data_IF_779589365297
#
_entry.id   IF_779589365297
#
_cell.length_a   1.000
_cell.length_b   1.000
_cell.length_c   1.000
_cell.angle_alpha   90.00
_cell.angle_beta   90.00
_cell.angle_gamma   90.00
#
_symmetry.space_group_name_H-M   'P 1'
#
loop_
_entity.id
_entity.type
_entity.pdbx_description
1 polymer ?
#
# COMPACT_ATOMS: atom_id res chain seq x y z
N UNK A 1 -13.82 22.40 15.40
CA UNK A 1 -13.48 21.11 15.21
C UNK A 1 -13.53 19.83 14.17
N UNK A 2 -12.11 20.19 13.61
CA UNK A 2 -12.00 19.34 12.29
C UNK A 2 -12.66 18.02 12.63
N UNK A 3 -13.62 17.18 11.72
CA UNK A 3 -14.05 16.39 11.68
C UNK A 3 -13.47 15.49 11.34
N UNK A 4 -13.27 13.56 11.90
CA UNK A 4 -12.88 13.08 11.49
C UNK A 4 -13.80 11.88 10.92
N UNK A 5 -13.47 11.22 9.51
CA UNK A 5 -14.41 10.20 8.88
C UNK A 5 -13.22 9.26 9.02
N UNK A 6 -13.33 8.10 10.27
CA UNK A 6 -12.16 6.74 10.32
C UNK A 6 -13.10 5.93 9.28
N UNK A 7 -12.85 5.25 8.05
CA UNK A 7 -13.08 4.62 7.04
C UNK A 7 -12.22 3.28 7.41
N UNK A 8 -12.99 1.77 7.19
CA UNK A 8 -12.17 0.81 7.28
C UNK A 8 -12.46 -0.07 5.85
N UNK A 9 -12.10 -0.60 5.21
CA UNK A 9 -12.06 -0.92 3.64
C UNK A 9 -12.35 -2.35 3.64
N UNK A 10 -13.32 -3.10 3.49
CA UNK A 10 -13.39 -4.55 3.32
C UNK A 10 -13.61 -5.06 1.74
N UNK A 11 -13.16 -5.91 1.14
CA UNK A 11 -12.68 -6.14 -0.35
C UNK A 11 -11.87 -4.64 -0.90
N UNK A 12 -11.50 -4.24 -0.54
CA UNK A 12 -11.02 -2.82 -0.83
C UNK A 12 -10.38 -2.71 -2.34
N UNK A 13 -9.67 -3.87 -2.91
CA UNK A 13 -9.67 -3.69 -4.48
C UNK A 13 -8.37 -2.87 -4.71
N UNK A 14 -8.65 -1.65 -5.47
CA UNK A 14 -7.55 -0.34 -5.65
C UNK A 14 -7.95 0.67 -4.76
N UNK A 15 -8.64 0.07 -3.28
CA UNK A 15 -8.71 1.76 -2.94
C UNK A 15 -10.06 2.39 -3.76
N UNK A 16 -11.34 2.62 -4.18
CA UNK A 16 -12.04 3.52 -5.28
C UNK A 16 -12.69 4.36 -3.97
N UNK A 17 -13.15 3.46 -2.77
CA UNK A 17 -14.07 4.06 -1.52
C UNK A 17 -12.90 5.06 -0.91
N UNK A 18 -12.02 4.88 -0.51
CA UNK A 18 -10.90 5.79 0.21
C UNK A 18 -10.92 6.97 -0.40
N UNK A 19 -10.26 6.59 -1.99
CA UNK A 19 -10.23 7.81 -3.24
C UNK A 19 -11.35 8.67 -3.14
N UNK A 20 -12.45 8.05 -3.55
CA UNK A 20 -13.62 8.73 -3.72
C UNK A 20 -14.18 9.59 -1.92
N UNK A 21 -13.62 9.15 -0.78
CA UNK A 21 -14.23 9.71 0.02
C UNK A 21 -13.10 10.89 -0.40
N UNK A 22 -12.24 11.03 0.14
CA UNK A 22 -10.90 11.99 -0.23
C UNK A 22 -11.00 13.04 -1.33
N UNK A 23 -11.60 12.51 -2.46
CA UNK A 23 -12.57 13.62 -3.24
C UNK A 23 -13.78 14.89 -2.99
N UNK A 24 -14.74 13.56 -2.04
CA UNK A 24 -15.78 14.77 -1.87
C UNK A 24 -15.41 15.29 -0.78
N UNK A 25 -14.74 15.15 0.19
CA UNK A 25 -14.55 15.89 0.84
C UNK A 25 -13.25 16.92 1.41
N UNK A 26 -12.37 16.95 0.09
CA UNK A 26 -10.76 17.67 -0.39
C UNK A 26 -11.35 18.99 0.09
N UNK A 27 -12.46 19.91 -0.16
CA UNK A 27 -12.77 21.44 0.19
C UNK A 27 -13.38 21.36 1.36
N UNK A 28 -13.62 20.38 2.51
CA UNK A 28 -14.47 20.35 3.43
C UNK A 28 -14.01 20.54 4.58
N UNK A 29 -14.33 20.69 5.87
CA UNK A 29 -13.82 20.79 7.27
C UNK A 29 -13.39 19.25 7.88
N UNK A 30 -13.86 18.66 7.17
CA UNK A 30 -13.57 16.50 7.34
C UNK A 30 -12.34 16.26 6.86
N UNK A 31 -11.58 15.78 7.36
CA UNK A 31 -10.18 14.68 7.28
C UNK A 31 -11.21 13.39 7.29
N UNK A 32 -10.88 12.41 5.90
CA UNK A 32 -10.73 11.30 6.05
C UNK A 32 -9.20 10.46 6.68
N UNK A 33 -9.60 9.63 7.32
CA UNK A 33 -8.16 8.67 7.63
C UNK A 33 -8.61 7.26 7.72
N UNK A 34 -8.22 6.72 6.50
CA UNK A 34 -7.93 5.24 6.76
C UNK A 34 -7.38 4.15 7.49
N UNK A 35 -8.53 3.88 8.60
CA UNK A 35 -7.95 2.94 9.52
C UNK A 35 -7.28 1.48 9.55
N UNK A 36 -7.59 1.07 8.31
CA UNK A 36 -7.30 0.11 7.95
C UNK A 36 -8.09 -0.80 6.35
N UNK A 37 -7.50 -1.69 5.73
CA UNK A 37 -7.92 -2.11 4.56
C UNK A 37 -7.90 -3.96 4.69
N UNK A 38 -8.83 -4.75 4.07
CA UNK A 38 -8.81 -5.78 4.03
C UNK A 38 -9.05 -6.28 2.67
N UNK A 39 -8.33 -7.33 1.57
CA UNK A 39 -8.16 -7.77 0.19
C UNK A 39 -6.45 -8.44 0.54
N UNK A 40 -7.04 -9.73 -0.43
CA UNK A 40 -6.38 -10.73 -0.29
C UNK A 40 -5.53 -10.77 -1.96
N UNK A 41 -6.11 -10.17 -2.68
CA UNK A 41 -5.70 -9.98 -3.97
C UNK A 41 -4.28 -9.20 -4.25
N UNK A 42 -3.37 -10.09 -5.12
CA UNK A 42 -1.91 -9.56 -4.78
C UNK A 42 -2.01 -7.75 -5.54
N UNK A 43 -2.79 -8.14 -6.81
CA UNK A 43 -2.80 -7.00 -7.66
C UNK A 43 -3.32 -5.66 -6.85
N UNK A 44 -4.58 -6.27 -6.45
CA UNK A 44 -5.15 -5.11 -5.83
C UNK A 44 -4.13 -4.50 -4.66
N UNK A 45 -3.67 -5.22 -4.16
CA UNK A 45 -2.94 -5.11 -2.91
C UNK A 45 -1.72 -3.96 -3.53
N UNK A 46 -1.03 -4.13 -4.68
CA UNK A 46 -0.21 -3.53 -5.13
C UNK A 46 -0.90 -2.05 -5.36
N UNK A 47 -1.72 -2.39 -5.93
CA UNK A 47 -2.35 -1.24 -6.72
C UNK A 47 -2.55 -0.46 -5.64
N UNK A 48 -3.49 -0.28 -4.74
CA UNK A 48 -3.77 -0.15 -3.51
C UNK A 48 -2.90 0.81 -2.76
N UNK A 49 -2.00 -0.14 -2.37
CA UNK A 49 -0.52 0.93 -1.68
C UNK A 49 0.49 1.55 -3.04
N UNK A 50 0.25 1.54 -4.36
CA UNK A 50 0.39 2.60 -5.09
C UNK A 50 -0.16 3.93 -5.24
N UNK A 51 -1.45 3.79 -5.60
CA UNK A 51 -1.90 4.61 -5.65
C UNK A 51 -2.78 5.75 -4.38
N UNK A 52 -2.27 5.02 -3.08
CA UNK A 52 -2.43 6.04 -1.54
C UNK A 52 -1.45 6.12 -0.82
N UNK A 53 -0.26 5.38 -1.49
CA UNK A 53 0.80 5.41 -0.59
C UNK A 53 2.41 5.78 -1.37
N UNK A 54 2.15 5.60 -2.88
CA UNK A 54 2.79 5.28 -3.71
C UNK A 54 4.11 4.48 -4.22
N UNK A 55 5.17 4.46 -4.69
CA UNK A 55 5.63 3.54 -5.15
C UNK A 55 6.52 3.05 -3.76
N UNK A 56 6.91 1.88 -3.43
CA UNK A 56 7.53 1.26 -2.83
C UNK A 56 9.20 0.90 -3.02
N UNK A 57 10.05 1.34 -2.33
CA UNK A 57 11.70 0.29 -2.80
C UNK A 57 11.90 -0.86 -2.66
N UNK A 58 12.36 -1.52 -3.73
CA UNK A 58 12.70 -3.17 -2.99
C UNK A 58 13.17 -3.47 -1.86
N UNK A 59 13.17 -4.40 -1.56
CA UNK A 59 13.19 -4.73 -0.04
C UNK A 59 15.07 -5.30 -0.43
N UNK A 60 15.75 -4.86 0.33
CA UNK A 60 17.63 -5.04 0.13
C UNK A 60 18.11 -5.69 1.56
N UNK A 61 17.73 -5.80 2.35
CA UNK A 61 18.24 -6.33 3.78
C UNK A 61 17.89 -7.61 4.24
N UNK A 62 16.32 -8.36 4.03
CA UNK A 62 15.81 -9.36 3.32
C UNK A 62 16.75 -10.66 3.23
N UNK A 63 16.70 -11.69 3.45
CA UNK A 63 17.30 -12.56 2.94
C UNK A 63 16.24 -13.23 2.00
N UNK A 64 16.06 -13.93 1.00
CA UNK A 64 14.78 -14.35 0.09
C UNK A 64 13.91 -15.50 1.53
N UNK A 65 14.61 -16.39 1.98
CA UNK A 65 13.91 -17.12 2.94
C UNK A 65 13.28 -16.09 3.98
N UNK A 66 13.56 -15.00 4.60
CA UNK A 66 13.20 -14.21 5.53
C UNK A 66 11.86 -13.51 4.67
N UNK A 67 11.79 -13.23 3.83
CA UNK A 67 11.09 -12.91 2.96
C UNK A 67 9.66 -13.41 2.26
N UNK A 68 9.83 -14.87 2.40
CA UNK A 68 8.95 -15.74 1.82
C UNK A 68 8.27 -16.49 3.38
N UNK A 69 9.10 -16.26 4.50
CA UNK A 69 8.41 -16.54 5.78
C UNK A 69 7.69 -15.08 6.39
N UNK A 70 8.19 -14.45 6.17
CA UNK A 70 7.40 -13.39 6.54
C UNK A 70 5.56 -13.32 5.67
N UNK A 71 5.85 -13.62 4.35
CA UNK A 71 4.51 -13.93 3.37
C UNK A 71 3.85 -15.29 3.73
N UNK A 72 4.26 -16.30 3.77
CA UNK A 72 3.81 -17.69 3.94
C UNK A 72 2.48 -17.85 4.63
N UNK A 73 2.41 -16.89 5.89
CA UNK A 73 1.51 -17.10 6.87
C UNK A 73 0.19 -16.37 6.52
N UNK A 74 -0.01 -15.54 5.37
CA UNK A 74 -1.03 -14.24 4.90
C UNK A 74 -1.76 -15.61 4.44
N UNK A 75 -3.15 -15.30 3.79
CA UNK A 75 -4.03 -15.26 2.79
C UNK A 75 -3.32 -14.40 1.59
N UNK A 76 -3.10 -14.63 0.56
CA UNK A 76 -3.05 -14.40 -0.86
C UNK A 76 -3.58 -14.94 -1.99
N UNK A 77 -3.85 -14.16 -3.03
CA UNK A 77 -4.54 -14.61 -4.43
C UNK A 77 -3.68 -14.15 -5.44
N UNK A 78 -3.41 -14.72 -6.37
CA UNK A 78 -3.00 -14.09 -8.14
C UNK A 78 -3.81 -13.85 -8.98
N UNK A 79 -5.44 -14.59 -8.34
CA UNK A 79 -6.45 -14.64 -9.43
C UNK A 79 -7.71 -14.00 -8.93
N UNK A 80 -7.92 -13.45 -7.49
CA UNK A 80 -8.47 -13.10 -7.04
C UNK A 80 -9.83 -13.85 -6.43
N UNK A 81 -9.46 -15.17 -6.55
CA UNK A 81 -10.36 -16.17 -6.34
C UNK A 81 -9.93 -17.38 -5.30
N UNK A 82 -8.98 -17.85 -5.60
CA UNK A 82 -8.46 -19.07 -4.86
C UNK A 82 -7.04 -18.45 -4.04
N UNK A 83 -6.51 -18.88 -3.15
CA UNK A 83 -5.04 -19.14 -2.62
C UNK A 83 -4.31 -19.62 -3.32
N UNK A 84 -2.89 -18.49 -3.26
CA UNK A 84 -2.17 -19.13 -3.87
C UNK A 84 -1.03 -20.30 -3.06
N UNK A 85 -0.81 -21.47 -3.39
CA UNK A 85 0.00 -22.55 -3.53
C UNK A 85 1.01 -22.06 -2.43
N UNK A 86 1.59 -22.67 -1.46
CA UNK A 86 2.59 -22.40 -0.20
C UNK A 86 3.87 -22.41 -0.82
N UNK A 87 3.62 -23.08 -2.37
CA UNK A 87 5.28 -22.74 -2.54
C UNK A 87 5.49 -21.72 -4.04
N UNK A 88 4.46 -20.60 -3.93
CA UNK A 88 4.00 -19.53 -4.38
C UNK A 88 5.47 -19.06 -4.89
N UNK A 89 5.61 -18.00 -2.99
CA UNK A 89 7.02 -17.27 -3.36
C UNK A 89 8.38 -17.64 -3.66
N UNK A 90 8.56 -18.92 -2.89
CA UNK A 90 9.31 -19.95 -3.41
C UNK A 90 9.63 -19.90 -5.06
N UNK A 91 9.06 -19.94 -5.71
CA UNK A 91 8.86 -20.75 -7.31
C UNK A 91 9.16 -19.27 -8.25
N UNK A 92 9.36 -17.83 -7.30
CA UNK A 92 9.45 -16.84 -7.56
C UNK A 92 10.85 -16.06 -7.84
N UNK A 93 11.45 -15.78 -9.01
CA UNK A 93 12.51 -15.10 -8.82
C UNK A 93 12.85 -14.15 -7.88
N UNK A 94 13.78 -13.99 -7.33
CA UNK A 94 14.10 -13.45 -6.22
C UNK A 94 14.31 -12.19 -6.30
N UNK A 95 14.50 -10.97 -7.88
CA UNK A 95 14.58 -10.19 -7.83
C UNK A 95 12.70 -9.57 -7.94
N UNK A 96 11.82 -10.56 -8.69
CA UNK A 96 10.75 -9.85 -8.84
C UNK A 96 10.15 -10.17 -7.73
N UNK A 97 10.74 -10.81 -5.91
CA UNK A 97 10.18 -11.09 -4.73
C UNK A 97 10.22 -9.49 -4.27
N UNK A 98 11.91 -8.97 -4.31
CA UNK A 98 11.81 -7.86 -3.73
C UNK A 98 11.61 -6.86 -4.01
N UNK A 99 10.80 -6.87 -5.19
CA UNK A 99 10.09 -5.78 -5.60
C UNK A 99 8.21 -5.68 -5.04
N UNK A 100 8.06 -7.12 -4.56
CA UNK A 100 6.84 -7.54 -4.61
C UNK A 100 6.75 -7.36 -2.94
N UNK A 101 7.44 -7.71 -2.29
CA UNK A 101 7.48 -8.28 -1.02
C UNK A 101 7.05 -6.99 0.13
N UNK A 102 7.70 -5.56 -0.33
CA UNK A 102 7.63 -4.45 0.54
C UNK A 102 6.24 -3.72 0.18
N UNK A 103 5.34 -4.10 -0.77
CA UNK A 103 4.11 -3.86 -0.84
C UNK A 103 3.06 -4.98 -0.04
N UNK A 104 3.06 -6.28 -0.42
CA UNK A 104 2.77 -6.85 0.51
C UNK A 104 2.83 -7.37 1.77
N UNK A 105 4.04 -7.06 2.11
CA UNK A 105 4.47 -6.93 3.62
C UNK A 105 3.96 -5.60 4.42
N UNK A 106 4.11 -4.07 3.77
CA UNK A 106 3.57 -3.28 4.19
C UNK A 106 2.05 -3.36 4.54
N UNK A 107 1.00 -3.81 4.00
CA UNK A 107 -0.34 -4.09 3.72
C UNK A 107 -0.81 -4.53 4.72
N UNK A 108 0.20 -5.97 5.61
CA UNK A 108 -0.36 -6.69 6.74
C UNK A 108 0.23 -5.94 8.14
N UNK A 109 1.38 -5.38 7.94
CA UNK A 109 2.36 -4.83 9.16
C UNK A 109 2.56 -3.17 8.90
N UNK A 110 1.77 -2.88 9.81
CA UNK A 110 1.94 -1.59 10.12
C UNK A 110 3.36 -0.76 10.20
N UNK A 111 3.87 -1.81 11.15
CA UNK A 111 5.50 -1.78 11.97
C UNK A 111 6.37 -1.38 10.97
N UNK A 112 6.27 -2.44 10.29
CA UNK A 112 7.20 -2.82 8.87
C UNK A 112 7.20 -1.50 8.47
N UNK A 113 5.86 -0.96 7.69
CA UNK A 113 5.50 -0.20 6.88
C UNK A 113 6.20 1.38 7.52
N UNK A 114 5.51 1.62 8.92
CA UNK A 114 6.43 2.38 9.47
C UNK A 114 8.05 3.21 10.17
N UNK A 115 8.48 1.60 9.85
CA UNK A 115 10.28 1.81 10.01
C UNK A 115 10.59 2.15 8.65
N UNK A 116 9.60 1.72 7.54
CA UNK A 116 10.78 1.53 6.07
C UNK A 116 9.92 2.81 5.93
N UNK A 117 9.13 3.67 5.86
CA UNK A 117 8.79 4.22 5.05
C UNK A 117 8.38 5.86 5.52
N UNK A 118 8.32 5.55 7.24
CA UNK A 118 7.94 7.09 7.87
C UNK A 118 7.77 8.36 7.51
N UNK A 119 7.39 9.18 7.41
CA UNK A 119 7.58 10.88 6.73
C UNK A 119 8.62 11.67 7.36
N UNK A 120 8.94 11.35 8.66
CA UNK A 120 9.66 12.14 9.59
C UNK A 120 11.07 12.34 9.10
N UNK A 121 11.72 11.66 8.29
CA UNK A 121 13.22 10.97 7.57
C UNK A 121 12.60 11.36 5.80
N UNK A 122 11.55 11.86 5.44
CA UNK A 122 11.12 11.77 4.15
C UNK A 122 10.24 12.92 3.72
N UNK A 123 10.69 14.25 3.96
CA UNK A 123 10.59 15.79 3.42
C UNK A 123 10.37 15.32 1.48
N UNK A 124 9.41 14.81 0.67
CA UNK A 124 9.07 15.09 -0.58
C UNK A 124 8.41 13.60 -1.25
N UNK A 125 7.82 13.06 -0.46
CA UNK A 125 6.61 12.12 -1.88
C UNK A 125 5.39 13.12 -2.14
N UNK A 126 5.50 13.65 -2.57
CA UNK A 126 4.43 14.72 -3.24
C UNK A 126 4.12 13.69 -4.45
N UNK A 127 2.91 13.27 -4.34
CA UNK A 127 2.09 12.44 -5.22
C UNK A 127 2.77 13.49 -6.67
N UNK A 128 2.84 12.25 -8.14
CA UNK A 128 3.44 13.10 -9.13
C UNK A 128 2.33 14.05 -9.64
N UNK A 129 1.06 13.85 -9.40
CA UNK A 129 -0.02 14.67 -9.79
C UNK A 129 0.20 15.91 -8.70
N UNK A 130 0.27 16.17 -7.74
CA UNK A 130 0.52 16.55 -6.80
C UNK A 130 1.67 17.61 -6.66
N UNK A 131 2.81 17.10 -7.31
CA UNK A 131 4.16 18.08 -7.50
C UNK A 131 3.55 18.77 -9.01
N UNK A 132 2.93 18.32 -9.95
CA UNK A 132 2.51 19.17 -11.19
C UNK A 132 1.48 19.94 -10.81
N UNK A 133 0.62 19.74 -10.27
CA UNK A 133 -0.21 20.83 -9.13
C UNK A 133 0.46 21.90 -8.64
N UNK A 134 1.60 21.45 -7.98
CA UNK A 134 1.80 22.79 -6.70
C UNK A 134 2.90 23.53 -7.70
N UNK A 135 3.17 22.78 -8.77
CA UNK A 135 4.31 23.75 -9.72
C UNK A 135 3.35 24.89 -10.59
N UNK A 136 2.66 24.75 -11.00
CA UNK A 136 1.55 25.28 -11.50
C UNK A 136 1.31 26.12 -10.80
N UNK A 137 0.79 26.51 -9.71
CA UNK A 137 0.47 27.24 -8.73
C UNK A 137 1.71 28.14 -8.07
N UNK A 138 2.81 27.84 -8.52
CA UNK A 138 3.80 28.99 -8.09
C UNK A 138 4.42 29.69 -9.14
N UNK A 139 4.08 29.48 -10.18
CA UNK A 139 4.76 30.14 -11.12
C UNK A 139 3.22 31.86 -11.47
#
# INVERSE_FOLDING_TARGET
MNKEIRLFEMFAGIGSQYKALKNVYKNSDKNVISVGCCDFYIDAIVSYMTIHYGTLNPELDMSKDDMINALKHHYFSSDSKEKVKENYFNKMKEQRLRSLFPYLYSYINNDYFNLKYNRENSCGINRERERERNWYISI
#
